data_IF_904700355951
#
_entry.id   IF_904700355951
#
_cell.length_a   1.000
_cell.length_b   1.000
_cell.length_c   1.000
_cell.angle_alpha   90.00
_cell.angle_beta   90.00
_cell.angle_gamma   90.00
#
_symmetry.space_group_name_H-M   'P 1'
#
loop_
_entity.id
_entity.type
_entity.pdbx_description
1 polymer ?
#
# COMPACT_ATOMS: atom_id res chain seq x y z
N UNK A 1 -16.18 -29.22 2.05
CA UNK A 1 -16.62 -28.41 3.24
C UNK A 1 -15.84 -28.51 4.05
N UNK A 2 -14.82 -27.07 4.16
CA UNK A 2 -13.84 -27.39 5.38
C UNK A 2 -14.37 -26.79 6.60
N UNK A 3 -14.81 -27.83 7.24
CA UNK A 3 -15.72 -27.25 8.68
C UNK A 3 -14.58 -26.78 9.80
N UNK A 4 -14.44 -25.16 9.51
CA UNK A 4 -13.79 -24.55 10.43
C UNK A 4 -14.33 -24.58 12.07
N UNK A 5 -13.23 -25.36 12.49
CA UNK A 5 -13.46 -25.57 13.91
C UNK A 5 -13.32 -24.17 14.35
N UNK A 6 -13.94 -23.38 15.12
CA UNK A 6 -13.92 -21.87 15.81
C UNK A 6 -12.72 -21.39 16.48
N UNK A 7 -11.84 -21.11 15.29
CA UNK A 7 -10.28 -20.68 15.67
C UNK A 7 -10.80 -19.27 16.74
N UNK A 8 -10.41 -19.54 17.73
CA UNK A 8 -10.52 -17.83 18.80
C UNK A 8 -9.41 -17.24 18.50
N UNK A 9 -8.40 -17.15 17.76
CA UNK A 9 -7.65 -16.00 17.30
C UNK A 9 -7.96 -15.59 16.27
N UNK A 10 -8.75 -16.42 15.03
CA UNK A 10 -9.30 -15.85 13.85
C UNK A 10 -10.38 -14.78 14.17
N UNK A 11 -11.29 -14.98 15.20
CA UNK A 11 -12.33 -15.01 15.46
C UNK A 11 -11.74 -13.37 16.14
N UNK A 12 -10.89 -13.52 17.28
CA UNK A 12 -10.17 -12.03 17.73
C UNK A 12 -10.30 -11.47 16.89
N UNK A 13 -9.18 -11.31 15.78
CA UNK A 13 -8.54 -10.80 14.74
C UNK A 13 -9.50 -10.07 14.08
N UNK A 14 -10.38 -10.99 13.53
CA UNK A 14 -11.75 -10.63 12.79
C UNK A 14 -12.16 -9.44 12.98
N UNK A 15 -12.69 -9.71 14.82
CA UNK A 15 -13.39 -8.63 15.62
C UNK A 15 -12.38 -7.32 15.50
N UNK A 16 -11.20 -7.19 15.74
CA UNK A 16 -10.72 -6.27 15.56
C UNK A 16 -10.37 -5.16 14.78
N UNK A 17 -10.56 -6.04 13.33
CA UNK A 17 -10.42 -5.59 12.03
C UNK A 17 -11.94 -5.00 11.77
N UNK A 18 -12.93 -5.44 11.91
CA UNK A 18 -14.36 -5.04 11.87
C UNK A 18 -14.39 -3.93 12.83
N UNK A 19 -14.58 -4.11 14.14
CA UNK A 19 -14.94 -3.64 15.28
C UNK A 19 -13.99 -1.96 15.07
N UNK A 20 -12.98 -2.17 15.23
CA UNK A 20 -12.31 -1.31 15.70
C UNK A 20 -11.28 -0.83 14.62
N UNK A 21 -10.58 -1.38 14.01
CA UNK A 21 -10.05 -0.70 12.26
C UNK A 21 -11.20 -0.13 11.27
N UNK A 22 -12.37 -1.08 11.21
CA UNK A 22 -13.15 -0.88 10.23
C UNK A 22 -14.66 0.34 11.14
N UNK A 23 -14.41 0.68 12.45
CA UNK A 23 -15.31 1.92 12.53
C UNK A 23 -16.50 1.41 12.72
N UNK A 24 -17.11 -0.14 12.43
CA UNK A 24 -18.49 -0.18 12.09
C UNK A 24 -19.55 0.23 13.25
N UNK A 25 -20.85 0.36 12.71
CA UNK A 25 -22.02 0.69 13.49
C UNK A 25 -23.41 -0.07 13.51
N UNK A 26 -23.96 -0.63 14.31
CA UNK A 26 -25.07 -1.21 14.07
C UNK A 26 -25.95 -0.62 13.14
N UNK A 27 -26.72 -1.63 12.22
CA UNK A 27 -27.40 -1.18 11.27
C UNK A 27 -26.21 -1.21 9.95
N UNK A 28 -25.29 -0.76 9.58
CA UNK A 28 -24.61 -0.40 8.31
C UNK A 28 -24.30 -2.02 7.79
N UNK A 29 -23.89 -1.68 6.23
CA UNK A 29 -23.58 -3.30 5.20
C UNK A 29 -22.32 -2.90 5.44
N UNK A 30 -21.89 -4.68 5.05
CA UNK A 30 -20.50 -4.75 4.96
C UNK A 30 -20.56 -6.30 3.79
N UNK A 31 -19.21 -5.77 3.58
CA UNK A 31 -18.96 -6.83 1.79
C UNK A 31 -17.75 -7.26 2.19
N UNK A 32 -17.35 -8.51 2.07
CA UNK A 32 -16.30 -9.19 1.92
C UNK A 32 -16.20 -9.93 0.73
N UNK A 33 -14.94 -9.56 -0.13
CA UNK A 33 -14.61 -10.07 -1.26
C UNK A 33 -13.66 -11.16 -1.41
N UNK A 34 -13.86 -12.40 -1.83
CA UNK A 34 -13.10 -13.22 -1.12
C UNK A 34 -12.76 -14.67 -2.43
N UNK A 35 -11.51 -15.32 -2.59
CA UNK A 35 -11.50 -16.76 -3.48
C UNK A 35 -11.58 -17.29 -2.30
N UNK A 36 -11.33 -18.55 -3.26
CA UNK A 36 -11.01 -20.04 -2.60
C UNK A 36 -10.56 -19.79 -1.20
N UNK A 37 -9.13 -19.21 -1.40
CA UNK A 37 -8.28 -19.16 -0.15
C UNK A 37 -8.73 -18.59 0.76
N UNK A 38 -9.33 -17.48 1.01
CA UNK A 38 -9.49 -17.00 1.56
C UNK A 38 -11.22 -16.65 2.30
N UNK A 39 -12.17 -17.25 1.34
CA UNK A 39 -13.17 -17.48 1.70
C UNK A 39 -13.53 -17.99 3.18
N UNK A 40 -12.94 -18.47 3.95
CA UNK A 40 -13.44 -18.70 5.37
C UNK A 40 -12.82 -18.14 6.46
N UNK A 41 -11.87 -16.90 6.12
CA UNK A 41 -11.82 -15.80 6.92
C UNK A 41 -12.92 -14.70 6.50
N UNK A 42 -13.40 -14.69 5.05
CA UNK A 42 -14.52 -13.61 4.88
C UNK A 42 -15.54 -14.21 5.78
N UNK A 43 -15.88 -15.57 6.11
CA UNK A 43 -16.99 -16.42 6.92
C UNK A 43 -16.92 -15.75 8.11
N UNK A 44 -15.90 -15.95 9.08
CA UNK A 44 -15.25 -15.44 10.36
C UNK A 44 -15.89 -14.12 9.91
N UNK A 45 -15.61 -13.52 9.97
CA UNK A 45 -15.33 -11.77 9.66
C UNK A 45 -17.46 -11.23 9.58
N UNK A 46 -17.59 -11.77 8.56
CA UNK A 46 -19.24 -11.89 8.43
C UNK A 46 -20.28 -12.22 9.91
N UNK A 47 -19.36 -13.80 10.25
CA UNK A 47 -20.04 -13.73 11.87
C UNK A 47 -19.71 -12.75 12.58
N UNK A 48 -18.95 -11.92 12.80
CA UNK A 48 -18.59 -11.14 13.93
C UNK A 48 -19.03 -10.19 13.07
N UNK A 49 -19.79 -9.68 12.08
CA UNK A 49 -20.28 -8.40 12.01
C UNK A 49 -21.86 -8.40 12.00
N UNK A 50 -22.33 -9.78 11.84
CA UNK A 50 -23.35 -9.83 12.43
C UNK A 50 -24.02 -10.07 13.83
N UNK A 51 -22.82 -10.58 14.50
CA UNK A 51 -22.81 -9.77 16.37
C UNK A 51 -22.73 -9.07 16.59
N UNK A 52 -22.12 -7.79 15.88
CA UNK A 52 -21.76 -6.37 15.84
C UNK A 52 -23.64 -5.81 15.70
N UNK A 53 -24.13 -6.52 14.77
CA UNK A 53 -25.32 -5.96 14.28
C UNK A 53 -25.55 -5.45 12.86
N UNK A 54 -24.11 -5.95 12.19
CA UNK A 54 -24.39 -5.12 10.61
C UNK A 54 -25.06 -6.68 9.88
N UNK A 55 -25.48 -5.81 8.86
CA UNK A 55 -25.68 -6.45 7.22
C UNK A 55 -24.35 -7.02 6.68
N UNK A 56 -24.01 -8.44 6.63
CA UNK A 56 -22.92 -8.89 5.94
C UNK A 56 -23.13 -9.82 4.94
N UNK A 57 -22.14 -9.87 3.39
CA UNK A 57 -22.51 -10.73 2.70
C UNK A 57 -21.10 -10.99 2.24
N UNK A 58 -20.60 -12.11 1.41
CA UNK A 58 -19.50 -12.79 0.73
C UNK A 58 -19.63 -12.19 -0.56
N UNK A 59 -18.97 -12.29 -1.04
CA UNK A 59 -18.74 -12.34 -2.62
C UNK A 59 -17.77 -13.26 -3.55
N UNK A 60 -17.90 -14.19 -3.84
CA UNK A 60 -16.94 -14.93 -3.99
C UNK A 60 -16.20 -14.70 -5.79
N UNK A 61 -15.37 -14.06 -5.51
CA UNK A 61 -14.59 -13.69 -6.85
C UNK A 61 -14.60 -14.87 -8.21
N UNK A 62 -13.92 -16.21 -7.21
CA UNK A 62 -13.68 -17.32 -8.01
C UNK A 62 -14.80 -18.21 -8.60
N UNK A 63 -16.20 -17.83 -8.71
CA UNK A 63 -17.22 -17.51 -9.50
C UNK A 63 -17.31 -16.86 -10.82
N UNK A 64 -16.52 -15.52 -10.79
CA UNK A 64 -16.28 -14.89 -12.10
C UNK A 64 -15.41 -15.52 -12.94
N UNK A 65 -14.80 -16.40 -12.87
CA UNK A 65 -14.09 -17.43 -13.89
C UNK A 65 -12.18 -17.36 -13.82
N UNK A 66 -11.96 -17.65 -14.34
CA UNK A 66 -9.92 -17.93 -13.73
C UNK A 66 -9.55 -17.48 -13.58
N UNK A 67 -7.67 -17.82 -13.61
CA UNK A 67 -6.63 -16.90 -12.65
C UNK A 67 -6.35 -15.38 -14.18
N UNK A 68 -7.10 -15.56 -14.74
CA UNK A 68 -7.16 -14.37 -16.17
C UNK A 68 -7.95 -13.42 -15.64
N UNK A 69 -8.52 -13.18 -14.73
CA UNK A 69 -9.88 -12.55 -14.06
C UNK A 69 -9.44 -11.06 -13.81
N UNK A 70 -8.57 -11.29 -13.33
CA UNK A 70 -8.01 -9.50 -12.59
C UNK A 70 -7.79 -9.01 -13.58
N UNK A 71 -7.29 -9.09 -15.15
CA UNK A 71 -6.73 -9.09 -16.37
C UNK A 71 -7.27 -8.51 -17.19
N UNK A 72 -8.84 -8.68 -16.89
CA UNK A 72 -9.95 -8.52 -18.25
C UNK A 72 -10.71 -7.99 -17.82
N UNK A 73 -11.53 -7.87 -16.91
CA UNK A 73 -12.41 -7.12 -16.06
C UNK A 73 -13.12 -6.04 -16.70
N UNK A 74 -13.96 -5.97 -17.40
CA UNK A 74 -15.69 -4.96 -16.77
C UNK A 74 -15.64 -5.54 -15.79
N UNK A 75 -15.49 -4.61 -14.09
CA UNK A 75 -16.22 -4.67 -13.22
C UNK A 75 -17.74 -5.34 -13.44
N UNK A 76 -18.18 -6.42 -12.99
CA UNK A 76 -19.43 -7.02 -13.42
C UNK A 76 -20.62 -5.99 -12.20
N UNK A 77 -20.90 -5.33 -13.06
CA UNK A 77 -22.22 -4.42 -12.78
C UNK A 77 -22.72 -4.90 -10.87
N UNK A 78 -23.25 -6.10 -10.75
CA UNK A 78 -23.33 -6.25 -9.47
C UNK A 78 -22.72 -6.38 -8.53
N UNK A 79 -21.60 -6.93 -9.10
CA UNK A 79 -20.28 -6.33 -7.55
C UNK A 79 -19.92 -5.04 -7.81
N UNK A 80 -19.87 -3.80 -8.74
CA UNK A 80 -19.51 -2.58 -8.36
C UNK A 80 -20.55 -1.82 -7.62
N UNK A 81 -21.94 -2.34 -7.77
CA UNK A 81 -22.84 -1.93 -6.58
C UNK A 81 -23.34 -2.45 -5.34
N UNK A 82 -22.47 -3.82 -5.28
CA UNK A 82 -22.46 -4.18 -4.18
C UNK A 82 -21.28 -3.30 -3.23
N UNK A 83 -20.11 -2.75 -4.04
CA UNK A 83 -19.29 -1.81 -3.63
C UNK A 83 -19.51 -0.51 -3.26
N UNK A 84 -20.23 -0.21 -4.11
CA UNK A 84 -21.09 1.19 -3.62
C UNK A 84 -22.35 1.76 -3.16
N UNK A 85 -22.55 0.72 -2.85
CA UNK A 85 -23.82 0.84 -1.35
C UNK A 85 -23.60 0.03 -0.11
N UNK A 86 -22.02 -0.43 -0.30
CA UNK A 86 -22.03 -0.94 1.19
C UNK A 86 -21.07 0.05 2.29
N UNK A 87 -21.13 -0.03 3.32
CA UNK A 87 -20.98 0.70 4.64
C UNK A 87 -19.42 0.29 4.64
N UNK A 88 -19.09 -0.82 4.57
CA UNK A 88 -17.71 -1.29 4.87
C UNK A 88 -17.63 -2.86 3.52
N UNK A 89 -16.37 -2.33 3.32
CA UNK A 89 -15.43 -3.34 1.91
C UNK A 89 -14.47 -3.80 2.99
N UNK A 90 -14.73 -5.26 2.55
CA UNK A 90 -12.91 -6.18 2.95
C UNK A 90 -13.07 -6.63 1.75
N UNK A 91 -11.70 -6.39 0.98
CA UNK A 91 -11.08 -7.05 -0.02
C UNK A 91 -10.28 -8.19 0.36
N UNK A 92 -10.13 -9.60 0.60
CA UNK A 92 -9.75 -10.52 1.35
C UNK A 92 -9.04 -11.25 0.37
N UNK A 93 -8.70 -11.28 -0.37
CA UNK A 93 -7.91 -11.85 -1.68
C UNK A 93 -6.53 -12.22 -1.35
N UNK A 94 -6.31 -13.40 -2.21
CA UNK A 94 -4.44 -13.18 -1.93
C UNK A 94 -4.00 -13.12 -2.75
N UNK A 95 -4.36 -12.25 -3.66
CA UNK A 95 -3.85 -11.32 -4.64
C UNK A 95 -4.03 -9.71 -3.62
N UNK A 96 -3.17 -8.86 -3.76
CA UNK A 96 -3.28 -7.50 -3.60
C UNK A 96 -3.92 -7.03 -4.61
N UNK A 97 -5.28 -6.73 -4.80
CA UNK A 97 -5.97 -5.80 -5.50
C UNK A 97 -6.51 -4.58 -4.92
N UNK A 98 -4.99 -3.92 -4.97
CA UNK A 98 -5.18 -2.42 -4.57
C UNK A 98 -5.49 -1.44 -4.82
N UNK A 99 -6.54 -1.75 -6.23
CA UNK A 99 -7.00 -0.75 -6.66
C UNK A 99 -8.83 -1.21 -7.23
N UNK A 100 -9.00 -0.67 -6.38
CA UNK A 100 -10.60 -0.52 -6.55
C UNK A 100 -11.02 0.09 -7.69
N UNK A 101 -10.38 0.93 -8.53
CA UNK A 101 -10.90 1.43 -9.44
C UNK A 101 -10.95 0.49 -10.27
N UNK A 102 -9.75 0.09 -10.28
CA UNK A 102 -10.20 -2.06 -11.52
C UNK A 102 -10.93 -2.52 -11.46
N UNK A 103 -11.80 -3.04 -10.38
CA UNK A 103 -12.84 -3.07 -9.87
C UNK A 103 -14.11 -2.73 -10.34
N UNK A 104 -13.88 -1.27 -10.25
CA UNK A 104 -15.05 -1.12 -10.59
C UNK A 104 -15.22 -0.20 -12.51
N UNK A 105 -13.98 -0.33 -12.92
CA UNK A 105 -13.73 -1.00 -14.27
C UNK A 105 -13.58 0.42 -15.08
N UNK A 106 -13.79 1.39 -14.59
CA UNK A 106 -13.14 2.90 -14.88
C UNK A 106 -12.05 3.36 -14.41
N UNK A 107 -10.52 2.80 -15.37
CA UNK A 107 -9.29 3.10 -14.85
C UNK A 107 -9.41 4.99 -14.35
N UNK A 108 -10.42 5.58 -15.49
CA UNK A 108 -10.20 6.97 -15.03
C UNK A 108 -10.75 7.47 -13.66
N UNK A 109 -11.78 6.35 -13.23
CA UNK A 109 -11.84 7.04 -11.72
C UNK A 109 -11.60 6.89 -10.42
N UNK A 110 -10.86 8.34 -9.87
CA UNK A 110 -10.04 7.72 -8.47
C UNK A 110 -10.59 7.35 -7.26
N UNK A 111 -9.96 6.44 -6.59
CA UNK A 111 -10.84 5.06 -5.92
C UNK A 111 -11.30 5.75 -4.73
N UNK A 112 -10.59 6.90 -4.21
CA UNK A 112 -11.62 8.15 -3.27
C UNK A 112 -12.56 8.52 -3.24
N UNK A 113 -12.91 9.07 -4.76
CA UNK A 113 -14.04 9.42 -5.19
C UNK A 113 -15.33 8.58 -5.42
N UNK A 114 -14.95 7.11 -5.76
CA UNK A 114 -16.27 6.22 -5.99
C UNK A 114 -16.66 5.63 -4.76
N UNK A 115 -15.85 5.29 -3.48
CA UNK A 115 -15.92 5.12 -2.57
C UNK A 115 -16.16 5.98 -1.30
N UNK A 116 -16.31 7.57 -1.19
CA UNK A 116 -16.20 8.60 -0.71
C UNK A 116 -17.64 8.42 0.72
N UNK A 117 -18.18 7.35 0.59
CA UNK A 117 -18.95 6.84 1.74
C UNK A 117 -18.52 5.42 2.62
N UNK A 118 -17.87 4.75 1.83
CA UNK A 118 -17.62 3.49 2.39
C UNK A 118 -15.85 3.04 2.72
N UNK A 119 -15.83 2.26 3.43
CA UNK A 119 -14.69 2.24 4.43
C UNK A 119 -14.44 1.31 3.99
N UNK A 120 -12.94 1.52 2.80
CA UNK A 120 -12.61 0.11 2.33
C UNK A 120 -11.33 -0.28 2.49
N UNK A 121 -11.05 -1.69 2.79
CA UNK A 121 -9.53 -2.47 3.10
C UNK A 121 -9.53 -3.26 2.59
N UNK A 122 -8.10 -3.43 2.00
CA UNK A 122 -7.82 -4.69 1.51
C UNK A 122 -6.39 -4.81 2.18
N UNK A 123 -6.76 -6.62 2.35
CA UNK A 123 -5.79 -7.76 2.89
C UNK A 123 -5.55 -8.83 2.38
N UNK A 124 -4.43 -9.48 2.51
CA UNK A 124 -4.57 -10.79 2.55
C UNK A 124 -4.40 -11.44 4.02
N UNK A 125 -6.16 -12.32 4.02
CA UNK A 125 -6.37 -12.54 5.03
C UNK A 125 -5.65 -13.78 5.48
N UNK A 126 -4.99 -15.09 4.32
CA UNK A 126 -4.39 -15.87 4.60
C UNK A 126 -3.58 -15.74 5.71
N UNK A 127 -3.44 -16.78 7.09
CA UNK A 127 -2.65 -16.90 7.72
C UNK A 127 -3.31 -15.63 9.42
N UNK A 128 -4.64 -15.37 8.79
CA UNK A 128 -4.93 -14.53 10.42
C UNK A 128 -5.01 -15.29 11.69
N UNK A 129 -4.64 -16.71 11.86
CA UNK A 129 -4.79 -17.41 13.12
C UNK A 129 -3.56 -16.81 13.30
N UNK A 130 -1.81 -16.61 13.01
CA UNK A 130 -1.29 -16.47 13.40
C UNK A 130 -0.92 -14.93 13.68
N UNK A 131 -1.82 -13.96 13.17
CA UNK A 131 -1.44 -12.70 13.48
C UNK A 131 -1.87 -12.49 15.47
N UNK A 132 -0.42 -11.87 15.88
CA UNK A 132 -0.51 -11.80 16.79
C UNK A 132 -0.44 -10.11 17.01
N UNK A 133 -1.56 -9.34 16.77
CA UNK A 133 -1.94 -8.29 16.54
C UNK A 133 -1.73 -8.12 18.47
N UNK A 134 -0.75 -6.21 18.04
CA UNK A 134 -0.76 -5.38 19.18
C UNK A 134 -1.98 -4.34 18.98
N UNK A 135 -3.17 -4.43 18.78
CA UNK A 135 -4.23 -3.83 19.43
C UNK A 135 -3.73 -2.10 19.33
N UNK A 136 -3.61 -1.80 20.16
CA UNK A 136 -2.97 -0.30 20.69
C UNK A 136 -1.61 0.43 20.21
N UNK A 137 -1.28 -0.62 19.87
CA UNK A 137 0.44 -0.42 18.74
C UNK A 137 -0.22 0.43 17.12
N UNK A 138 -0.99 -0.57 16.93
CA UNK A 138 -1.39 -0.35 15.67
C UNK A 138 -2.06 1.20 15.60
N UNK A 139 -3.30 0.93 16.71
CA UNK A 139 -4.49 2.63 16.77
C UNK A 139 -3.20 3.69 17.24
N UNK A 140 -1.94 3.47 17.81
CA UNK A 140 -0.70 4.48 18.11
C UNK A 140 -0.13 4.83 16.33
N UNK A 141 0.55 3.76 15.59
CA UNK A 141 0.70 3.77 14.18
C UNK A 141 -0.24 4.80 13.19
N UNK A 142 -1.63 4.71 13.46
CA UNK A 142 -2.29 4.92 12.74
C UNK A 142 -2.56 6.76 13.17
N UNK A 143 -2.81 7.16 14.53
CA UNK A 143 -2.74 8.12 15.12
C UNK A 143 -1.82 9.08 14.49
N UNK A 144 -0.26 8.29 14.42
CA UNK A 144 0.78 8.92 14.06
C UNK A 144 0.84 8.95 12.78
N UNK A 145 0.05 8.38 11.25
CA UNK A 145 -0.20 8.51 10.15
C UNK A 145 -1.04 9.82 10.32
N UNK A 146 -2.07 9.99 10.97
CA UNK A 146 -2.80 11.43 10.22
C UNK A 146 -1.73 12.49 11.20
N UNK A 147 -1.23 12.36 12.06
CA UNK A 147 -0.25 13.79 12.58
C UNK A 147 0.57 14.14 11.49
N UNK A 148 1.58 13.34 10.86
CA UNK A 148 2.47 13.20 9.71
C UNK A 148 1.56 13.79 8.53
N UNK A 149 0.88 13.15 8.34
CA UNK A 149 0.03 13.84 7.13
C UNK A 149 -0.74 15.41 7.51
N UNK A 150 -1.00 15.75 8.37
CA UNK A 150 -1.53 17.04 9.19
C UNK A 150 -0.21 17.97 8.98
N UNK A 151 0.90 17.17 9.30
CA UNK A 151 2.36 18.36 9.24
C UNK A 151 2.38 18.37 7.73
N UNK A 152 2.87 17.54 7.25
CA UNK A 152 2.93 17.47 5.67
C UNK A 152 1.78 18.37 5.02
N UNK A 153 0.41 18.69 5.25
CA UNK A 153 0.20 19.48 4.35
C UNK A 153 0.00 20.76 4.88
N UNK A 154 0.89 21.05 5.68
CA UNK A 154 1.87 22.65 5.93
C UNK A 154 2.77 22.86 5.51
N UNK A 155 3.47 21.10 5.04
CA UNK A 155 5.29 21.55 5.02
C UNK A 155 5.41 21.97 3.87
N UNK A 156 6.92 22.56 3.55
CA UNK A 156 7.09 23.32 2.35
C UNK A 156 8.68 22.24 1.68
N UNK A 157 9.42 21.69 2.18
CA UNK A 157 9.99 20.97 2.37
C UNK A 157 10.76 19.74 3.00
N UNK A 158 10.48 18.26 2.56
CA UNK A 158 10.95 16.92 3.19
C UNK A 158 12.20 16.77 2.83
N UNK A 159 13.39 16.19 3.38
CA UNK A 159 14.63 16.13 3.46
C UNK A 159 14.52 14.70 4.07
N UNK A 160 15.15 13.29 3.17
CA UNK A 160 15.41 12.17 4.04
C UNK A 160 16.93 11.83 3.05
N UNK A 161 17.62 11.39 4.39
CA UNK A 161 18.91 11.03 4.61
C UNK A 161 18.86 9.92 5.14
N UNK A 162 20.46 8.96 4.88
CA UNK A 162 20.67 8.42 5.35
C UNK A 162 21.83 7.99 6.23
N UNK A 163 23.00 7.39 6.81
CA UNK A 163 23.99 7.11 7.08
C UNK A 163 25.06 6.60 6.07
N UNK A 164 23.91 5.94 5.09
CA UNK A 164 24.61 5.32 3.57
C UNK A 164 24.83 6.22 2.45
N UNK A 165 24.10 7.57 2.62
CA UNK A 165 24.61 8.77 1.90
C UNK A 165 23.40 8.70 0.60
N UNK A 166 22.01 8.11 1.18
CA UNK A 166 20.78 9.29 0.56
C UNK A 166 20.74 10.23 1.16
N UNK A 167 20.52 11.21 0.45
CA UNK A 167 20.31 12.83 0.96
C UNK A 167 19.27 12.81 -0.55
N UNK A 168 18.18 13.32 -0.39
CA UNK A 168 16.60 13.50 -1.18
C UNK A 168 16.15 14.27 -0.84
N UNK A 169 16.15 15.88 -1.28
CA UNK A 169 14.59 16.55 -0.64
C UNK A 169 13.88 16.62 -2.08
N UNK A 170 12.65 16.99 -1.03
CA UNK A 170 11.27 17.07 -2.18
C UNK A 170 10.92 18.61 -1.05
N UNK A 171 9.98 18.85 -2.58
CA UNK A 171 9.34 20.29 -2.49
C UNK A 171 8.05 19.78 -2.34
N UNK A 172 7.59 19.65 -0.86
CA UNK A 172 6.24 19.58 -0.68
C UNK A 172 4.91 20.19 -1.32
N UNK A 173 5.07 21.68 -1.05
CA UNK A 173 4.05 22.45 -2.05
C UNK A 173 4.17 22.49 -3.39
N UNK A 174 4.54 21.41 -3.81
CA UNK A 174 4.42 20.93 -5.49
C UNK A 174 3.66 19.08 -5.68
N UNK A 175 3.17 18.77 -4.47
CA UNK A 175 3.23 17.79 -4.06
C UNK A 175 1.60 17.29 -5.06
N UNK A 176 1.65 16.49 -6.42
CA UNK A 176 -0.09 16.29 -6.78
C UNK A 176 -0.91 15.81 -5.99
N UNK A 177 -0.72 15.16 -5.13
CA UNK A 177 -1.36 14.28 -3.89
C UNK A 177 -0.72 13.76 -2.17
N UNK A 178 -1.36 13.76 -1.80
CA UNK A 178 -0.85 13.11 -0.16
C UNK A 178 -2.14 12.80 0.11
N UNK A 179 -2.31 11.25 1.03
CA UNK A 179 -3.21 10.75 1.44
C UNK A 179 -2.38 9.75 2.62
N UNK A 180 -3.36 9.13 3.91
CA UNK A 180 -2.93 8.46 4.79
C UNK A 180 -3.35 7.76 4.34
N UNK A 181 -2.44 6.23 4.24
CA UNK A 181 -2.46 4.53 3.85
C UNK A 181 -3.15 4.01 5.27
N UNK A 182 -3.99 3.75 4.98
CA UNK A 182 -3.83 2.99 6.89
C UNK A 182 -5.36 1.54 6.31
N UNK A 183 -5.55 1.66 4.98
CA UNK A 183 -6.37 0.77 4.94
C UNK A 183 -5.92 -0.83 4.34
N UNK A 184 -4.81 -0.78 4.17
CA UNK A 184 -4.00 -2.61 3.79
C UNK A 184 -3.78 -2.47 5.66
N UNK A 185 -4.48 -4.00 6.03
CA UNK A 185 -4.68 -4.26 7.07
C UNK A 185 -3.90 -5.44 7.09
N UNK A 186 -3.42 -5.39 8.48
CA UNK A 186 -3.92 -4.80 9.82
C UNK A 186 -2.37 -3.64 10.34
N UNK A 187 -1.66 -3.91 9.89
CA UNK A 187 -0.42 -3.71 10.16
C UNK A 187 -0.24 -2.35 9.51
N UNK A 188 -0.41 -2.20 8.31
CA UNK A 188 -0.05 -1.01 7.63
C UNK A 188 0.00 0.33 8.02
N UNK A 189 1.08 1.33 8.45
CA UNK A 189 0.62 3.08 7.78
C UNK A 189 1.16 3.17 7.64
N UNK A 190 1.19 4.47 6.22
CA UNK A 190 2.09 4.83 6.35
C UNK A 190 1.56 6.32 5.69
N UNK A 191 2.30 7.62 4.94
CA UNK A 191 1.85 8.76 4.43
C UNK A 191 2.14 8.54 3.46
N UNK A 192 1.60 8.48 1.89
CA UNK A 192 2.11 8.47 0.62
C UNK A 192 1.63 9.49 -0.04
N UNK A 193 3.15 10.65 -0.22
CA UNK A 193 3.13 11.82 -0.69
C UNK A 193 3.74 11.38 -2.08
N UNK A 194 2.76 11.91 -3.29
CA UNK A 194 2.91 11.94 -4.67
C UNK A 194 3.41 13.42 -4.79
N UNK A 195 4.63 13.17 -5.60
CA UNK A 195 5.59 14.24 -5.73
C UNK A 195 5.16 15.38 -7.25
N UNK A 196 5.17 16.39 -7.20
CA UNK A 196 4.83 16.57 -8.47
C UNK A 196 6.19 16.89 -8.90
N UNK A 197 5.60 17.24 -10.76
CA UNK A 197 7.02 17.32 -11.69
C UNK A 197 7.59 18.55 -11.07
N UNK A 198 9.34 17.94 -11.21
CA UNK A 198 10.44 18.71 -11.02
C UNK A 198 10.71 19.20 -9.12
N UNK A 199 10.23 18.60 -8.49
CA UNK A 199 9.64 18.78 -7.26
C UNK A 199 11.01 18.05 -6.15
N UNK A 200 11.52 16.48 -7.14
CA UNK A 200 12.52 15.46 -6.17
C UNK A 200 13.73 15.89 -6.90
N UNK A 201 15.24 16.22 -5.35
CA UNK A 201 16.01 16.33 -6.34
C UNK A 201 16.75 15.33 -5.33
N UNK A 202 18.18 14.91 -6.06
CA UNK A 202 19.11 14.09 -5.05
C UNK A 202 19.22 12.83 -4.92
N UNK A 203 20.17 11.96 -4.33
CA UNK A 203 20.33 10.64 -4.58
C UNK A 203 19.85 9.85 -3.28
N UNK A 204 19.28 8.26 -3.95
CA UNK A 204 18.59 7.31 -2.55
C UNK A 204 19.27 6.60 -2.97
N UNK A 205 19.75 5.62 -1.77
CA UNK A 205 20.57 4.62 -1.91
C UNK A 205 19.55 3.49 -1.43
N UNK A 206 19.31 2.89 -2.16
CA UNK A 206 18.04 1.64 -1.59
C UNK A 206 18.76 0.56 -1.56
N UNK A 207 18.26 -0.08 -0.55
CA UNK A 207 19.31 -1.67 -0.01
C UNK A 207 17.81 -2.99 -0.06
N UNK A 208 16.56 -2.24 -1.08
CA UNK A 208 15.92 -3.48 -1.72
C UNK A 208 14.79 -2.76 -2.25
N UNK A 209 13.92 -3.64 -3.34
CA UNK A 209 12.57 -2.87 -4.08
C UNK A 209 12.18 -4.21 -4.21
N UNK A 210 10.32 -3.24 -4.42
CA UNK A 210 9.25 -4.30 -4.59
C UNK A 210 9.12 -3.87 -6.13
N UNK A 211 8.26 -4.27 -7.25
CA UNK A 211 8.08 -4.58 -8.21
C UNK A 211 6.44 -4.50 -8.42
N UNK A 212 5.33 -3.80 -9.16
CA UNK A 212 4.47 -4.04 -9.45
C UNK A 212 4.44 -3.82 -11.30
N UNK A 213 3.82 -5.12 -11.81
CA UNK A 213 3.71 -4.76 -12.81
C UNK A 213 2.05 -4.24 -13.66
N UNK A 214 1.98 -3.42 -14.40
CA UNK A 214 0.64 -3.07 -15.18
C UNK A 214 0.45 -2.57 -16.48
N UNK A 215 -0.55 -2.89 -16.61
CA UNK A 215 -1.03 -3.22 -18.34
C UNK A 215 -1.01 -1.81 -18.86
N UNK A 216 -1.02 -1.42 -20.19
CA UNK A 216 -1.47 -0.48 -21.32
C UNK A 216 -2.01 0.60 -20.96
N UNK A 217 -3.54 0.58 -19.85
CA UNK A 217 -3.81 1.24 -19.24
C UNK A 217 -3.83 1.70 -17.71
N UNK A 218 -2.63 0.48 -16.94
CA UNK A 218 -2.50 0.80 -15.54
C UNK A 218 -2.91 -0.14 -15.08
N UNK A 219 -3.56 -1.19 -15.71
CA UNK A 219 -4.40 -2.33 -15.05
C UNK A 219 -3.02 -3.31 -14.84
N UNK A 220 -3.14 -4.08 -13.58
CA UNK A 220 -2.23 -5.36 -13.37
C UNK A 220 -2.37 -6.09 -13.91
N UNK A 221 -1.07 -6.50 -14.68
CA UNK A 221 -0.77 -7.44 -15.40
C UNK A 221 -0.50 -8.38 -14.83
N UNK A 222 0.12 -8.70 -14.00
CA UNK A 222 0.22 -10.14 -12.99
C UNK A 222 -0.34 -9.36 -11.34
N UNK A 223 -0.63 -10.35 -10.83
CA UNK A 223 -0.50 -10.19 -9.22
C UNK A 223 0.77 -9.91 -8.93
N UNK A 224 0.69 -8.90 -8.53
CA UNK A 224 2.27 -7.86 -7.64
C UNK A 224 2.60 -9.60 -7.45
N UNK A 225 4.09 -9.64 -7.80
CA UNK A 225 4.88 -10.74 -6.83
C UNK A 225 5.39 -10.30 -6.07
N UNK A 226 4.17 -10.05 -4.64
CA UNK A 226 4.44 -10.20 -3.30
C UNK A 226 5.66 -11.17 -2.89
N UNK A 227 6.74 -10.09 -2.79
CA UNK A 227 7.77 -10.58 -1.99
C UNK A 227 8.82 -11.32 -2.62
N UNK A 228 9.28 -10.78 -3.57
CA UNK A 228 10.64 -10.65 -3.79
C UNK A 228 11.64 -9.49 -3.40
N UNK A 229 11.47 -9.55 -1.62
CA UNK A 229 12.04 -8.37 -1.44
C UNK A 229 13.81 -9.36 -0.63
N UNK A 230 14.17 -9.40 -1.59
CA UNK A 230 15.72 -9.52 -1.42
C UNK A 230 16.59 -7.87 -0.79
N UNK A 231 16.31 -7.78 0.54
CA UNK A 231 17.14 -6.80 0.78
C UNK A 231 18.69 -7.24 0.26
N UNK A 232 18.86 -5.87 -0.58
CA UNK A 232 19.88 -6.14 -2.09
C UNK A 232 21.17 -6.63 -0.68
N UNK A 233 21.99 -7.41 -1.23
CA UNK A 233 23.90 -7.26 -0.58
C UNK A 233 24.53 -5.88 -0.47
N UNK A 234 24.52 -5.12 -1.74
CA UNK A 234 24.64 -3.75 -2.07
C UNK A 234 23.74 -3.33 -2.59
N UNK A 235 23.42 -1.52 -1.66
CA UNK A 235 23.03 -0.71 -2.33
C UNK A 235 23.36 -0.72 -3.51
N UNK A 236 22.21 0.25 -4.12
CA UNK A 236 21.81 0.77 -5.39
C UNK A 236 21.74 2.52 -5.22
N UNK A 237 22.71 3.18 -5.80
CA UNK A 237 22.49 4.29 -5.86
C UNK A 237 21.81 4.89 -6.93
N UNK A 238 20.49 5.88 -6.73
CA UNK A 238 19.42 6.22 -7.49
C UNK A 238 19.66 7.83 -7.72
N UNK A 239 19.78 8.31 -8.21
CA UNK A 239 19.90 10.03 -9.09
C UNK A 239 19.12 10.62 -9.19
N UNK A 240 18.07 11.43 -8.90
CA UNK A 240 17.16 12.31 -9.31
C UNK A 240 17.27 13.69 -9.53
N UNK A 241 16.66 14.06 -10.54
CA UNK A 241 16.98 15.88 -10.96
C UNK A 241 15.49 16.24 -11.20
N UNK A 242 14.97 17.35 -10.88
CA UNK A 242 13.72 17.64 -11.29
C UNK A 242 12.27 16.61 -11.17
N UNK A 243 12.15 15.43 -10.27
CA UNK A 243 11.50 14.03 -10.11
C UNK A 243 11.79 13.19 -11.53
N UNK A 244 13.27 13.48 -12.09
CA UNK A 244 13.41 12.21 -12.67
C UNK A 244 14.20 11.60 -12.54
N UNK A 245 14.33 10.06 -12.51
CA UNK A 245 15.60 9.20 -12.64
C UNK A 245 16.52 9.45 -13.74
N UNK A 246 17.74 10.45 -13.24
CA UNK A 246 18.66 10.38 -14.95
C UNK A 246 20.21 9.16 -14.49
N UNK A 247 19.78 8.50 -13.45
CA UNK A 247 20.93 7.87 -13.61
C UNK A 247 21.21 6.84 -12.16
N UNK A 248 21.29 5.41 -12.46
CA UNK A 248 21.75 4.54 -11.13
C UNK A 248 22.90 3.95 -11.38
N UNK A 249 23.87 3.53 -9.99
CA UNK A 249 24.96 2.51 -9.82
C UNK A 249 24.92 1.80 -9.01
N UNK A 250 25.82 0.59 -8.61
CA UNK A 250 25.96 -0.11 -7.22
C UNK A 250 25.89 -1.60 -8.08
N UNK A 251 25.01 -2.62 -7.70
CA UNK A 251 25.22 -3.98 -7.63
C UNK A 251 24.67 -4.30 -9.15
N UNK A 252 25.70 -4.94 -10.00
CA UNK A 252 25.83 -4.67 -11.58
C UNK A 252 24.10 -5.79 -12.01
N UNK A 253 24.02 -6.82 -10.94
CA UNK A 253 22.42 -7.48 -11.35
C UNK A 253 21.48 -6.54 -11.04
N UNK A 254 21.53 -5.93 -10.11
CA UNK A 254 19.92 -4.66 -9.72
C UNK A 254 20.39 -3.55 -11.18
N UNK A 255 21.64 -3.35 -11.41
CA UNK A 255 22.02 -2.22 -12.13
C UNK A 255 21.08 -2.62 -14.10
N UNK A 256 21.48 -3.79 -14.01
CA UNK A 256 21.08 -4.61 -15.61
C UNK A 256 19.48 -4.95 -15.39
N UNK A 257 18.74 -4.90 -14.41
CA UNK A 257 17.43 -5.20 -14.15
C UNK A 257 16.75 -4.03 -14.03
N UNK A 258 17.01 -2.67 -13.82
CA UNK A 258 16.93 -1.06 -14.00
C UNK A 258 16.99 -1.08 -15.03
N UNK A 259 18.07 -1.34 -16.07
CA UNK A 259 18.38 -0.97 -17.72
C UNK A 259 17.54 -1.92 -18.57
N UNK A 260 16.90 -3.10 -18.24
CA UNK A 260 15.84 -3.69 -18.97
C UNK A 260 14.72 -3.08 -18.45
N UNK A 261 14.20 -2.66 -17.43
CA UNK A 261 13.02 -2.47 -17.18
C UNK A 261 12.88 -0.71 -17.78
N UNK A 262 14.01 0.07 -18.13
CA UNK A 262 13.82 1.42 -18.77
C UNK A 262 14.21 1.09 -20.63
N UNK A 263 14.41 -0.05 -20.88
CA UNK A 263 14.02 -0.22 -22.55
C UNK A 263 13.56 0.11 -22.88
N UNK A 264 12.31 -0.73 -22.11
CA UNK A 264 10.83 -0.71 -22.79
C UNK A 264 9.61 -0.35 -22.74
N UNK A 265 10.10 1.36 -22.28
CA UNK A 265 9.20 1.85 -21.81
C UNK A 265 9.77 3.51 -22.03
N UNK A 266 8.54 3.90 -22.34
CA UNK A 266 8.62 5.37 -22.59
C UNK A 266 9.10 6.80 -21.31
N UNK A 267 9.16 7.50 -21.36
CA UNK A 267 10.07 8.33 -19.90
C UNK A 267 9.43 8.74 -18.80
N UNK A 268 8.36 8.80 -18.69
CA UNK A 268 7.23 8.03 -17.89
C UNK A 268 7.64 7.06 -16.46
N UNK A 269 8.31 5.68 -16.73
CA UNK A 269 8.76 5.59 -15.89
C UNK A 269 9.67 5.43 -14.82
N UNK A 270 10.79 6.66 -15.31
CA UNK A 270 11.60 7.44 -15.09
C UNK A 270 11.01 8.49 -13.64
N UNK A 271 9.71 8.96 -13.93
CA UNK A 271 9.44 9.81 -12.80
C UNK A 271 9.15 8.76 -11.34
N UNK A 272 9.54 10.06 -10.45
CA UNK A 272 9.28 9.78 -9.40
C UNK A 272 7.83 10.11 -9.01
N UNK A 273 7.17 8.84 -8.42
CA UNK A 273 5.45 8.85 -8.10
C UNK A 273 5.35 8.61 -7.02
N UNK A 274 6.09 8.01 -6.06
CA UNK A 274 5.61 8.43 -4.93
C UNK A 274 6.63 8.41 -3.91
N UNK A 275 6.94 9.20 -2.68
CA UNK A 275 7.30 8.59 -1.55
C UNK A 275 6.36 8.77 -0.59
N UNK A 276 6.47 7.07 0.00
CA UNK A 276 5.84 6.49 0.98
C UNK A 276 6.41 6.60 2.24
N UNK A 277 6.35 7.24 3.26
CA UNK A 277 6.38 7.35 4.73
C UNK A 277 6.21 6.75 5.89
N UNK A 278 6.81 5.75 6.10
CA UNK A 278 5.91 4.30 6.38
C UNK A 278 6.00 4.83 8.06
N UNK A 279 4.90 5.24 8.84
CA UNK A 279 4.73 5.14 10.36
C UNK A 279 4.29 3.89 11.05
N UNK A 280 4.05 2.72 10.40
CA UNK A 280 3.86 1.17 11.36
C UNK A 280 5.38 0.92 12.07
N UNK A 281 5.20 0.64 13.23
CA UNK A 281 5.95 0.15 13.70
C UNK A 281 5.82 -1.38 14.99
N UNK A 282 4.11 -1.93 14.20
CA UNK A 282 4.02 -3.06 13.87
C UNK A 282 4.52 -4.00 13.51
N UNK A 283 4.86 -3.28 12.49
CA UNK A 283 5.17 -4.56 11.52
C UNK A 283 6.98 -5.15 11.41
N UNK A 284 7.70 -6.03 11.96
CA UNK A 284 8.65 -6.64 11.90
C UNK A 284 8.97 -8.12 10.86
N UNK A 285 9.78 -8.14 10.20
CA UNK A 285 10.04 -8.97 9.18
C UNK A 285 10.11 -10.25 9.41
N UNK A 286 10.02 -10.23 10.35
CA UNK A 286 10.04 -12.42 10.41
C UNK A 286 8.74 -12.86 11.16
N UNK A 287 8.40 -11.96 12.50
CA UNK A 287 6.98 -12.45 12.96
C UNK A 287 5.79 -12.97 12.38
N UNK A 288 5.59 -12.87 11.07
CA UNK A 288 4.21 -12.98 10.64
C UNK A 288 4.35 -14.12 9.47
N UNK A 289 5.16 -14.49 8.92
CA UNK A 289 5.18 -15.19 7.93
C UNK A 289 5.23 -14.60 6.35
N UNK A 290 4.41 -13.47 6.92
CA UNK A 290 4.09 -12.66 5.69
C UNK A 290 5.04 -12.06 4.81
N UNK A 291 4.95 -12.27 3.58
CA UNK A 291 5.66 -11.58 2.58
C UNK A 291 5.19 -9.88 2.48
N UNK A 292 5.46 -9.38 3.38
CA UNK A 292 5.42 -7.83 3.51
C UNK A 292 6.65 -7.58 2.40
N UNK A 293 6.04 -6.82 1.58
CA UNK A 293 7.50 -6.12 0.95
C UNK A 293 8.07 -5.34 1.47
N UNK A 294 9.39 -5.09 1.16
CA UNK A 294 10.39 -4.33 1.66
C UNK A 294 10.17 -2.64 2.24
N UNK A 295 9.28 -1.97 1.21
CA UNK A 295 8.71 -0.89 1.25
C UNK A 295 7.67 -0.71 2.20
N UNK A 296 7.30 -1.63 2.62
CA UNK A 296 6.22 -1.37 3.93
C UNK A 296 6.62 -2.08 5.52
N UNK A 297 8.05 -2.02 5.62
CA UNK A 297 8.78 -2.76 7.00
C UNK A 297 8.83 -1.42 7.83
N UNK A 298 8.45 -1.90 8.78
CA UNK A 298 9.29 -0.87 10.06
C UNK A 298 10.49 -0.03 10.06
N UNK A 299 10.95 1.27 10.13
CA UNK A 299 11.88 1.85 10.31
C UNK A 299 12.31 2.48 8.39
N UNK A 300 11.35 2.34 7.60
CA UNK A 300 11.94 2.34 6.07
C UNK A 300 11.08 3.48 5.50
N UNK A 301 11.62 4.19 4.64
CA UNK A 301 10.35 5.05 3.46
C UNK A 301 10.87 4.18 2.06
N UNK A 302 9.39 4.53 1.23
CA UNK A 302 10.14 4.13 0.11
C UNK A 302 10.00 5.28 -1.17
N UNK A 303 11.35 5.40 -2.53
CA UNK A 303 10.78 6.53 -2.92
C UNK A 303 10.20 5.35 -4.33
N UNK A 304 9.47 5.91 -4.82
CA UNK A 304 9.11 4.95 -6.01
C UNK A 304 9.12 5.69 -7.03
N UNK A 305 8.98 4.76 -8.31
CA UNK A 305 8.95 5.05 -9.77
C UNK A 305 7.84 3.85 -10.82
N UNK A 306 7.36 5.06 -11.53
CA UNK A 306 6.42 4.75 -12.21
C UNK A 306 5.28 5.13 -12.60
N UNK A 307 4.27 4.01 -12.18
CA UNK A 307 2.73 4.61 -12.30
C UNK A 307 2.01 4.72 -10.84
N UNK A 308 1.27 6.14 -11.55
CA UNK A 308 0.52 6.15 -10.44
C UNK A 308 -1.08 7.17 -10.76
N UNK A 309 -1.14 6.24 -11.58
CA UNK A 309 -2.71 6.90 -12.14
C UNK A 309 -4.08 6.56 -11.36
N UNK A 310 -3.59 5.44 -10.87
CA UNK A 310 -4.83 4.62 -10.15
C UNK A 310 -5.70 5.42 -8.80
N UNK A 311 -4.30 6.90 -8.44
CA UNK A 311 -4.98 7.44 -6.90
C UNK A 311 -5.24 8.77 -7.68
N UNK A 312 -5.74 9.06 -8.96
CA UNK A 312 -5.99 10.42 -9.58
C UNK A 312 -4.76 11.30 -9.67
N UNK A 313 -3.99 10.20 -10.16
CA UNK A 313 -2.83 11.39 -10.00
C UNK A 313 -2.68 11.03 -11.71
N UNK A 314 -0.78 11.25 -12.65
CA UNK A 314 -1.55 11.98 -13.80
C UNK A 314 -0.31 10.73 -14.58
N UNK A 315 0.82 10.08 -13.54
CA UNK A 315 1.78 9.13 -14.79
C UNK A 315 1.06 7.84 -14.68
N UNK A 316 1.03 7.38 -16.26
CA UNK A 316 0.56 6.44 -16.94
C UNK A 316 2.04 5.41 -17.05
N UNK A 317 2.32 4.21 -16.59
CA UNK A 317 3.38 3.60 -17.04
C UNK A 317 3.00 1.59 -16.63
N UNK A 318 3.94 1.32 -17.48
CA UNK A 318 3.61 -0.19 -17.56
C UNK A 318 4.30 -0.48 -15.48
N UNK A 319 4.61 -0.05 -15.06
CA UNK A 319 5.23 -0.35 -14.21
C UNK A 319 5.66 0.39 -12.67
N UNK A 320 5.73 -0.20 -11.83
CA UNK A 320 5.72 0.74 -10.39
C UNK A 320 6.77 0.15 -9.15
N UNK A 321 7.65 0.84 -9.34
CA UNK A 321 8.64 0.28 -8.29
C UNK A 321 8.95 1.21 -7.14
N UNK A 322 9.19 0.58 -5.99
CA UNK A 322 9.23 1.24 -4.70
C UNK A 322 10.97 0.44 -4.35
N UNK A 323 11.62 1.56 -4.05
CA UNK A 323 13.04 1.33 -3.62
C UNK A 323 12.94 1.94 -2.00
N UNK A 324 13.54 0.88 -1.28
CA UNK A 324 13.53 0.80 -0.09
C UNK A 324 14.41 1.49 0.67
N UNK A 325 14.70 2.32 1.69
CA UNK A 325 15.40 2.96 2.44
C UNK A 325 15.28 2.77 4.03
N UNK A 326 16.30 1.98 4.36
CA UNK A 326 16.10 1.89 6.20
C UNK A 326 16.86 2.65 6.43
N UNK A 327 16.49 2.72 7.87
CA UNK A 327 16.92 3.74 9.07
C UNK A 327 17.14 5.07 8.37
N UNK A 328 15.81 5.95 7.68
CA UNK A 328 16.21 7.30 7.13
C UNK A 328 15.58 7.93 8.28
N UNK A 329 16.80 9.16 8.12
CA UNK A 329 16.35 10.59 9.03
C UNK A 329 15.80 11.50 8.14
N UNK A 330 14.43 11.60 8.43
CA UNK A 330 13.31 12.54 7.78
C UNK A 330 13.31 13.81 8.72
N UNK A 331 13.28 15.02 7.89
CA UNK A 331 13.55 16.28 8.33
C UNK A 331 12.04 17.28 7.63
N UNK A 332 11.37 17.46 7.75
CA UNK A 332 10.29 18.73 7.83
C UNK A 332 10.44 20.09 7.99
N UNK A 333 10.61 21.20 6.89
CA UNK A 333 11.02 22.41 7.16
C UNK A 333 12.29 22.20 8.12
N UNK A 334 13.41 21.84 7.93
CA UNK A 334 14.36 21.77 9.02
C UNK A 334 13.95 20.95 10.71
N UNK A 335 13.20 20.62 10.62
CA UNK A 335 12.65 19.60 12.26
C UNK A 335 12.90 18.32 11.69
N UNK A 336 13.71 17.71 12.57
CA UNK A 336 13.63 16.15 12.31
C UNK A 336 12.57 15.55 13.17
N UNK A 337 11.80 14.82 12.44
CA UNK A 337 10.33 14.14 12.47
C UNK A 337 10.69 12.49 12.68
N UNK A 338 11.74 11.98 12.09
CA UNK A 338 12.05 10.53 12.45
C UNK A 338 14.00 10.51 12.14
N UNK A 339 14.48 9.90 13.60
CA UNK A 339 15.74 9.82 13.19
C UNK A 339 16.06 8.23 13.45
N UNK A 340 16.99 7.92 12.20
CA UNK A 340 17.19 6.45 11.94
C UNK A 340 15.94 5.54 11.75
N UNK A 341 14.92 5.76 11.16
CA UNK A 341 13.63 5.21 11.69
C UNK A 341 13.25 5.29 12.70
N UNK A 342 13.32 5.77 13.48
CA UNK A 342 12.43 6.43 14.48
C UNK A 342 11.93 7.22 14.95
N UNK A 343 10.59 7.49 14.61
CA UNK A 343 9.62 9.10 15.39
C UNK A 343 10.18 9.11 16.47
N UNK A 344 10.50 10.89 16.21
CA UNK A 344 10.49 11.80 17.10
C UNK A 344 9.04 12.01 17.58
N UNK A 345 8.82 12.66 19.26
CA UNK A 345 7.95 13.22 19.91
C UNK A 345 6.83 14.78 18.91
N UNK A 346 7.95 14.86 17.66
CA UNK A 346 7.20 16.12 16.48
C UNK A 346 6.41 15.08 15.78
N UNK A 347 6.11 13.70 15.59
CA UNK A 347 5.21 13.42 14.76
C UNK A 347 4.06 12.84 15.69
#
# INVERSE_FOLDING_TARGET
VVLYTRNERIFTNARFVVETLGECKPGECMVCIADAATYGYARVMCDVARELGLSAMIIDIDCYGGDERYMKLPVMEPLRQAILHADLVFMLTDQMLTDFGMFLGNPDECDTALLGHSRCFTFEATGMEAWQLDPQRILDDRARTLRLYKKLQSARTLTITTARGTDLTCDVTRADAMYPVMAIIPFYAEVALIPGLGSVNGTVIADGASECAYGQRGEPIRPAQAGNMELWKKPMGLHFRDSLLIGWDGDAVQAARLDKLMEDVDPAPRLCDEIGLVTATSVENDRWGWRIDGSHQTRCVHVAIGNNYRRGEVIHAPEHVDFDVHEPTITLDGTVICENGVFTDAV
#
